data_IF_928242774479
#
_entry.id   IF_928242774479
#
_cell.length_a   1.000
_cell.length_b   1.000
_cell.length_c   1.000
_cell.angle_alpha   90.00
_cell.angle_beta   90.00
_cell.angle_gamma   90.00
#
_symmetry.space_group_name_H-M   'P 1'
#
loop_
_entity.id
_entity.type
_entity.pdbx_description
1 polymer ?
#
# COMPACT_ATOMS: atom_id res chain seq x y z
N UNK A 1 -4.42 -37.26 -68.28
CA UNK A 1 -4.67 -35.93 -67.93
C UNK A 1 -4.60 -36.69 -66.01
N UNK A 2 -3.71 -36.43 -65.50
CA UNK A 2 -3.17 -36.21 -64.05
C UNK A 2 -3.30 -35.04 -63.14
N UNK A 3 -4.56 -35.37 -62.35
CA UNK A 3 -4.46 -34.11 -61.36
C UNK A 3 -3.72 -34.20 -60.57
N UNK A 4 -2.66 -32.72 -60.25
CA UNK A 4 -1.73 -32.70 -59.03
C UNK A 4 -3.06 -32.53 -57.60
N UNK A 5 -2.00 -32.79 -56.30
CA UNK A 5 -2.26 -33.55 -55.73
C UNK A 5 -1.42 -32.58 -54.63
N UNK A 6 -2.40 -31.28 -53.74
CA UNK A 6 -1.83 -30.28 -53.40
C UNK A 6 -1.38 -30.70 -51.77
N UNK A 7 -0.59 -30.70 -50.96
CA UNK A 7 0.47 -31.11 -50.24
C UNK A 7 -0.44 -29.99 -48.94
N UNK A 8 -0.86 -30.82 -47.97
CA UNK A 8 -1.35 -30.26 -46.83
C UNK A 8 -0.06 -30.06 -45.53
N UNK A 9 -0.16 -29.00 -45.62
CA UNK A 9 1.05 -27.72 -44.19
C UNK A 9 0.54 -28.52 -42.91
N UNK A 10 1.37 -29.40 -42.29
CA UNK A 10 0.94 -29.72 -40.54
C UNK A 10 0.63 -28.25 -39.90
N UNK A 11 -0.14 -27.95 -39.14
CA UNK A 11 -0.34 -27.08 -38.12
C UNK A 11 0.45 -27.12 -37.19
N UNK A 12 1.30 -26.53 -36.86
CA UNK A 12 2.27 -26.42 -35.53
C UNK A 12 1.36 -26.49 -34.04
N UNK A 13 1.20 -27.15 -33.31
CA UNK A 13 0.32 -26.87 -32.22
C UNK A 13 0.86 -25.93 -31.49
N UNK A 14 0.09 -25.01 -31.26
CA UNK A 14 -0.68 -23.92 -30.20
C UNK A 14 0.07 -23.95 -28.55
N UNK A 15 1.00 -23.35 -28.72
CA UNK A 15 1.63 -23.67 -27.12
C UNK A 15 0.48 -22.87 -26.31
N UNK A 16 -0.14 -22.97 -25.40
CA UNK A 16 -1.09 -22.29 -24.43
C UNK A 16 -0.11 -21.95 -23.24
N UNK A 17 0.48 -20.58 -23.47
CA UNK A 17 1.31 -20.04 -22.26
C UNK A 17 0.16 -20.23 -21.38
N UNK A 18 0.42 -20.55 -20.33
CA UNK A 18 -0.37 -20.42 -19.26
C UNK A 18 0.29 -19.39 -18.43
N UNK A 19 -0.26 -18.18 -18.81
CA UNK A 19 -0.35 -17.12 -17.39
C UNK A 19 -0.04 -17.45 -15.83
N UNK A 20 1.27 -17.77 -15.73
CA UNK A 20 1.78 -18.43 -14.36
C UNK A 20 1.69 -17.16 -13.30
N UNK A 21 0.84 -16.81 -12.81
CA UNK A 21 0.82 -15.20 -11.89
C UNK A 21 2.33 -15.53 -11.09
N UNK A 22 3.03 -14.22 -11.13
CA UNK A 22 4.46 -14.60 -10.80
C UNK A 22 4.41 -15.06 -9.07
N UNK A 23 5.11 -15.74 -8.69
CA UNK A 23 5.20 -16.45 -7.48
C UNK A 23 4.84 -15.51 -6.08
N UNK A 24 4.37 -15.40 -5.14
CA UNK A 24 5.19 -14.40 -3.85
C UNK A 24 6.70 -14.86 -3.67
N UNK A 25 7.19 -13.54 -3.25
CA UNK A 25 8.70 -12.80 -2.70
C UNK A 25 8.54 -13.56 -1.34
N UNK A 26 9.52 -14.57 -0.64
CA UNK A 26 9.86 -14.13 0.87
C UNK A 26 11.29 -14.28 1.15
N UNK A 27 11.52 -13.47 1.92
CA UNK A 27 12.67 -13.43 2.56
C UNK A 27 13.12 -13.21 3.84
N UNK A 28 14.41 -13.56 4.51
CA UNK A 28 14.37 -13.15 5.57
C UNK A 28 14.56 -11.33 6.10
N UNK A 29 14.26 -11.19 6.91
CA UNK A 29 14.41 -9.83 7.50
C UNK A 29 15.11 -9.50 8.68
N UNK A 30 16.39 -9.83 8.92
CA UNK A 30 17.34 -9.54 9.85
C UNK A 30 17.28 -11.34 10.87
N UNK A 31 17.38 -11.61 11.48
CA UNK A 31 17.95 -12.70 12.13
C UNK A 31 16.51 -13.08 12.70
N UNK A 32 15.14 -12.43 13.17
CA UNK A 32 14.22 -12.41 13.92
C UNK A 32 12.68 -12.25 13.36
N UNK A 33 13.03 -11.78 11.76
CA UNK A 33 11.51 -11.78 11.33
C UNK A 33 11.92 -12.19 9.50
N UNK A 34 10.58 -12.37 9.05
CA UNK A 34 10.42 -13.16 7.54
C UNK A 34 9.33 -12.25 6.88
N UNK A 35 9.93 -11.52 5.39
CA UNK A 35 9.12 -10.83 4.35
C UNK A 35 8.45 -11.62 3.65
N UNK A 36 7.21 -11.52 3.68
CA UNK A 36 6.28 -11.98 2.47
C UNK A 36 5.62 -10.99 1.31
N UNK A 37 6.06 -11.40 0.31
CA UNK A 37 5.76 -9.82 -0.66
C UNK A 37 4.46 -10.34 -1.82
N UNK A 38 3.70 -10.15 -1.76
CA UNK A 38 2.84 -10.74 -2.80
C UNK A 38 2.84 -9.91 -4.25
N UNK A 39 2.30 -11.08 -5.20
CA UNK A 39 2.76 -10.36 -6.69
C UNK A 39 1.61 -9.75 -6.98
N UNK A 40 1.74 -8.79 -8.19
CA UNK A 40 0.75 -8.04 -8.49
C UNK A 40 0.29 -6.75 -8.31
N UNK A 41 -1.14 -6.34 -8.26
CA UNK A 41 -1.12 -4.96 -8.31
C UNK A 41 -1.48 -4.69 -6.90
N UNK A 42 -1.02 -3.61 -6.00
CA UNK A 42 -1.12 -2.77 -4.60
C UNK A 42 -2.28 -2.30 -4.91
N UNK A 43 -3.40 -3.55 -4.56
CA UNK A 43 -4.94 -2.69 -4.35
C UNK A 43 -5.83 -3.56 -3.37
N UNK A 44 -7.02 -3.14 -2.96
CA UNK A 44 -7.70 -3.29 -2.33
C UNK A 44 -8.21 -5.07 -2.45
N UNK A 45 -8.10 -5.90 -3.62
CA UNK A 45 -8.20 -7.32 -3.35
C UNK A 45 -7.51 -7.85 -2.98
N UNK A 46 -6.32 -7.68 -3.36
CA UNK A 46 -4.65 -8.55 -2.39
C UNK A 46 -4.63 -7.94 -1.38
N UNK A 47 -4.74 -6.54 -1.21
CA UNK A 47 -4.82 -6.37 0.27
C UNK A 47 -5.68 -7.03 1.37
N UNK A 48 -6.55 -7.69 0.64
CA UNK A 48 -7.72 -7.89 1.64
C UNK A 48 -7.48 -9.89 1.84
N UNK A 49 -6.24 -9.91 0.97
CA UNK A 49 -5.48 -11.54 1.27
C UNK A 49 -4.36 -11.28 2.07
N UNK A 50 -4.01 -10.23 2.00
CA UNK A 50 -2.76 -9.97 3.01
C UNK A 50 -3.29 -9.52 4.17
N UNK A 51 -4.65 -8.99 5.31
CA UNK A 51 -5.27 -9.53 5.87
C UNK A 51 -5.52 -11.04 6.57
N UNK A 52 -5.94 -11.28 5.26
CA UNK A 52 -6.79 -12.55 5.32
C UNK A 52 -5.56 -13.81 6.00
N UNK A 53 -4.15 -13.67 5.26
CA UNK A 53 -2.95 -14.19 4.91
C UNK A 53 -2.39 -14.06 7.14
N UNK A 54 -2.21 -12.88 7.40
CA UNK A 54 -2.07 -12.28 8.83
C UNK A 54 -2.39 -12.49 9.73
N UNK A 55 -3.71 -12.98 9.68
CA UNK A 55 -5.09 -13.37 10.37
C UNK A 55 -4.52 -14.79 10.72
N UNK A 56 -4.50 -15.64 9.72
CA UNK A 56 -3.89 -17.02 9.91
C UNK A 56 -2.88 -17.01 10.29
N UNK A 57 -1.93 -16.55 9.73
CA UNK A 57 -0.01 -16.57 10.34
C UNK A 57 0.10 -15.82 12.04
N UNK A 58 -0.77 -15.00 12.51
CA UNK A 58 -0.85 -15.01 13.66
C UNK A 58 -1.09 -15.95 14.81
N UNK A 59 -2.01 -17.30 14.39
CA UNK A 59 -2.18 -18.42 15.26
C UNK A 59 -0.66 -19.50 15.25
N UNK A 60 -0.23 -18.88 14.04
CA UNK A 60 1.24 -19.88 13.69
C UNK A 60 1.95 -20.18 15.36
N UNK A 61 2.61 -21.18 15.74
CA UNK A 61 3.08 -21.89 17.07
C UNK A 61 4.53 -20.94 17.19
N UNK A 62 5.34 -20.56 15.63
CA UNK A 62 6.64 -19.93 15.53
C UNK A 62 6.39 -18.43 15.24
N UNK A 63 5.25 -17.64 14.93
CA UNK A 63 4.94 -16.47 14.98
C UNK A 63 4.94 -15.77 16.11
N UNK A 64 5.84 -14.44 16.55
CA UNK A 64 5.12 -13.89 17.96
C UNK A 64 4.07 -12.91 17.35
N UNK A 65 4.62 -12.04 15.98
CA UNK A 65 3.41 -11.15 15.52
C UNK A 65 3.36 -11.15 13.81
N UNK A 66 1.98 -11.40 13.26
CA UNK A 66 1.94 -11.06 11.87
C UNK A 66 1.52 -9.68 11.32
N UNK A 67 2.34 -9.15 10.77
CA UNK A 67 2.11 -7.52 10.91
C UNK A 67 1.94 -7.27 9.38
N UNK A 68 1.05 -7.03 8.34
CA UNK A 68 0.20 -6.56 7.21
C UNK A 68 0.77 -5.13 6.66
N UNK A 69 1.39 -5.53 6.06
CA UNK A 69 1.85 -3.79 4.86
C UNK A 69 1.24 -3.50 3.72
N UNK A 70 1.77 -2.75 3.02
CA UNK A 70 1.11 -2.73 1.56
C UNK A 70 1.81 -3.51 0.74
N UNK A 71 0.83 -4.59 0.51
CA UNK A 71 0.69 -5.88 -0.53
C UNK A 71 2.53 -6.58 0.47
N UNK A 72 2.12 -6.82 1.25
CA UNK A 72 3.04 -7.62 2.11
C UNK A 72 3.08 -7.92 4.07
N UNK A 73 3.60 -8.66 4.23
CA UNK A 73 3.12 -9.41 5.48
C UNK A 73 4.42 -9.85 6.02
N UNK A 74 5.43 -9.22 6.94
CA UNK A 74 6.22 -9.35 7.83
C UNK A 74 5.43 -10.48 9.19
N UNK A 75 5.94 -11.59 9.49
CA UNK A 75 6.46 -12.51 10.46
C UNK A 75 7.43 -12.07 11.23
N UNK A 76 7.39 -11.81 12.53
CA UNK A 76 8.46 -11.96 13.85
C UNK A 76 8.55 -13.24 14.32
N UNK A 77 9.80 -13.25 14.87
CA UNK A 77 9.58 -14.83 15.89
C UNK A 77 10.03 -14.34 17.16
N UNK A 78 9.66 -15.36 18.04
CA UNK A 78 10.00 -14.61 19.89
C UNK A 78 11.59 -14.93 19.78
N UNK A 79 12.28 -15.59 19.09
CA UNK A 79 13.57 -16.71 19.49
C UNK A 79 14.15 -16.45 17.72
N UNK A 80 15.34 -17.22 17.57
CA UNK A 80 16.14 -17.34 16.29
C UNK A 80 14.91 -18.02 15.46
N UNK A 81 14.69 -17.58 13.97
CA UNK A 81 14.01 -18.26 13.70
C UNK A 81 14.26 -19.78 13.64
N UNK A 82 12.93 -20.71 13.27
CA UNK A 82 13.67 -22.31 13.17
C UNK A 82 15.14 -22.71 12.26
N UNK A 83 15.58 -23.41 12.34
CA UNK A 83 17.04 -23.71 11.79
C UNK A 83 16.52 -23.92 9.96
N UNK A 84 15.06 -24.77 9.92
CA UNK A 84 14.80 -25.00 8.91
C UNK A 84 13.44 -24.19 8.90
N UNK A 85 13.50 -23.46 8.16
CA UNK A 85 12.27 -22.00 7.24
C UNK A 85 11.28 -23.10 6.14
N UNK A 86 11.87 -24.32 5.60
CA UNK A 86 11.53 -24.31 4.49
C UNK A 86 9.82 -24.84 4.77
N UNK A 87 9.39 -25.43 6.13
CA UNK A 87 7.80 -25.78 6.60
C UNK A 87 7.02 -24.57 6.89
N UNK A 88 7.65 -23.24 7.06
CA UNK A 88 6.57 -21.88 7.51
C UNK A 88 6.98 -21.30 5.79
N UNK A 89 7.92 -21.50 4.82
CA UNK A 89 7.25 -20.78 3.48
C UNK A 89 6.00 -21.66 3.09
N UNK A 90 6.13 -23.25 2.98
CA UNK A 90 5.49 -24.18 2.31
C UNK A 90 4.24 -23.41 2.89
N UNK A 91 3.79 -23.71 4.04
CA UNK A 91 2.73 -23.11 4.77
C UNK A 91 2.23 -21.69 4.55
N UNK A 92 3.20 -20.84 3.99
CA UNK A 92 2.99 -19.42 3.47
C UNK A 92 2.72 -19.54 1.94
N UNK A 93 3.04 -20.30 1.26
CA UNK A 93 2.56 -20.25 -0.14
C UNK A 93 0.97 -21.07 -0.57
N UNK A 94 0.95 -22.11 0.74
CA UNK A 94 -0.15 -22.89 0.61
C UNK A 94 -0.99 -21.97 1.24
N UNK A 95 -1.30 -21.46 2.13
CA UNK A 95 -2.27 -20.55 2.44
C UNK A 95 -2.93 -19.39 1.69
N UNK A 96 -1.28 -18.80 0.82
CA UNK A 96 -1.95 -17.81 -0.12
C UNK A 96 -2.62 -18.47 -1.52
N UNK A 97 -2.01 -19.66 -1.87
CA UNK A 97 -2.69 -20.32 -3.19
C UNK A 97 -4.14 -20.51 -2.70
N UNK A 98 -4.35 -21.19 -1.57
CA UNK A 98 -6.35 -20.98 -1.00
C UNK A 98 -6.98 -19.92 -1.41
N UNK A 99 -6.14 -18.45 -1.79
CA UNK A 99 -6.94 -17.32 -1.81
C UNK A 99 -7.82 -16.75 -0.80
N UNK A 100 -7.95 -17.34 0.39
CA UNK A 100 -8.38 -16.70 1.33
C UNK A 100 -8.64 -14.99 1.65
N UNK A 101 -9.45 -14.33 1.63
CA UNK A 101 -9.79 -12.82 1.50
C UNK A 101 -10.82 -12.57 2.89
N UNK A 102 -10.52 -11.38 3.48
CA UNK A 102 -11.18 -10.97 4.95
C UNK A 102 -11.32 -9.06 3.87
N UNK A 103 -12.46 -9.23 4.54
CA UNK A 103 -13.21 -7.67 4.90
C UNK A 103 -13.20 -6.89 6.00
N UNK A 104 -12.83 -5.93 6.41
CA UNK A 104 -12.52 -5.28 7.58
C UNK A 104 -13.89 -4.21 7.70
N UNK A 105 -14.62 -4.35 8.49
CA UNK A 105 -15.48 -3.22 9.46
C UNK A 105 -14.68 -2.20 9.40
N UNK A 106 -14.66 -1.12 8.67
CA UNK A 106 -13.63 -0.02 9.33
C UNK A 106 -14.82 1.55 8.99
N UNK A 107 -14.62 1.96 9.64
CA UNK A 107 -14.88 3.55 10.00
C UNK A 107 -14.75 4.45 8.83
N UNK A 108 -15.72 5.70 8.75
CA UNK A 108 -15.64 6.59 7.54
C UNK A 108 -14.79 7.91 8.75
N UNK A 109 -14.06 8.61 8.24
CA UNK A 109 -13.46 9.88 8.36
C UNK A 109 -13.20 10.56 7.29
N UNK A 110 -13.67 11.85 7.72
CA UNK A 110 -13.60 13.15 6.45
C UNK A 110 -12.42 13.80 7.16
N UNK A 111 -11.17 13.97 6.45
CA UNK A 111 -10.15 14.50 6.90
C UNK A 111 -9.58 16.34 5.92
N UNK A 112 -10.67 17.61 6.65
CA UNK A 112 -10.00 19.11 6.23
C UNK A 112 -9.14 18.48 5.56
N UNK A 113 -8.71 19.48 4.55
CA UNK A 113 -7.08 19.44 3.89
C UNK A 113 -6.99 21.00 3.33
N UNK A 114 -6.17 22.07 3.74
CA UNK A 114 -5.74 22.84 3.42
C UNK A 114 -4.23 22.40 2.52
N UNK A 115 -4.36 22.98 1.18
CA UNK A 115 -4.02 22.39 0.02
C UNK A 115 -2.96 23.61 -0.63
N UNK A 116 -1.85 23.29 -1.12
CA UNK A 116 -0.69 24.49 -1.35
C UNK A 116 -0.21 25.18 -0.48
N UNK A 117 0.15 26.39 -1.01
CA UNK A 117 1.01 27.61 0.14
C UNK A 117 1.83 26.95 1.29
N UNK A 118 2.14 27.53 2.08
CA UNK A 118 2.54 26.70 3.77
C UNK A 118 2.18 25.38 3.85
N UNK A 119 0.63 24.89 3.64
CA UNK A 119 -0.11 24.22 4.05
C UNK A 119 0.95 22.57 2.68
N UNK A 120 1.00 23.06 1.57
CA UNK A 120 1.60 21.93 0.61
C UNK A 120 2.32 22.64 -0.06
N UNK A 121 3.82 22.97 0.45
CA UNK A 121 4.90 23.64 -0.11
C UNK A 121 5.31 22.77 -1.64
N UNK A 122 5.10 21.03 -1.71
CA UNK A 122 5.10 20.78 -3.02
C UNK A 122 3.95 20.50 -3.77
N UNK A 123 3.02 20.98 -3.77
CA UNK A 123 2.05 21.08 -4.28
C UNK A 123 2.44 21.59 -6.18
N UNK A 124 3.29 22.66 -6.06
CA UNK A 124 3.62 23.06 -7.10
C UNK A 124 4.96 21.96 -8.54
N UNK A 125 5.08 20.90 -7.60
CA UNK A 125 6.04 19.84 -8.32
C UNK A 125 5.09 18.91 -8.87
N UNK A 126 4.28 19.18 -7.54
CA UNK A 126 3.00 18.04 -8.17
C UNK A 126 2.60 18.19 -9.42
N UNK A 127 2.04 19.51 -9.92
CA UNK A 127 2.28 19.71 -11.04
C UNK A 127 3.05 20.07 -12.25
N UNK A 128 4.18 20.78 -11.65
CA UNK A 128 5.14 20.46 -12.85
C UNK A 128 5.05 19.26 -13.42
N UNK A 129 4.80 18.34 -12.42
CA UNK A 129 4.97 16.43 -13.13
C UNK A 129 4.24 15.99 -13.81
N UNK A 130 2.73 16.39 -12.90
CA UNK A 130 1.71 15.54 -14.00
C UNK A 130 0.89 16.48 -14.97
N UNK A 131 1.13 17.53 -15.13
CA UNK A 131 0.65 18.53 -15.74
C UNK A 131 -0.48 19.29 -15.55
N UNK A 132 -1.12 18.77 -14.47
CA UNK A 132 -2.23 19.06 -14.20
C UNK A 132 -2.39 20.10 -13.68
N UNK A 133 -3.53 21.24 -13.63
CA UNK A 133 -3.57 22.29 -12.93
C UNK A 133 -4.13 22.02 -11.16
N UNK A 134 -3.43 23.15 -10.26
CA UNK A 134 -3.82 22.89 -8.82
C UNK A 134 -5.14 21.95 -8.67
N UNK A 135 -6.22 22.95 -9.43
CA UNK A 135 -7.54 22.40 -9.25
C UNK A 135 -7.99 20.54 -9.74
N UNK A 136 -7.58 20.66 -10.66
CA UNK A 136 -7.34 19.07 -10.99
C UNK A 136 -6.93 17.96 -10.35
N UNK A 137 -5.64 18.40 -9.48
CA UNK A 137 -4.85 17.74 -8.73
C UNK A 137 -5.38 17.55 -7.52
N UNK A 138 -6.15 18.65 -6.63
CA UNK A 138 -7.02 18.76 -5.54
C UNK A 138 -8.31 18.26 -6.08
N UNK A 139 -8.82 18.14 -7.07
CA UNK A 139 -10.38 17.46 -7.38
C UNK A 139 -10.11 15.66 -7.46
N UNK A 140 -9.02 15.33 -8.27
CA UNK A 140 -8.71 13.88 -8.48
C UNK A 140 -8.04 13.50 -6.63
N UNK A 141 -7.70 13.88 -6.26
CA UNK A 141 -7.51 13.39 -4.49
C UNK A 141 -8.25 13.33 -3.88
N UNK A 142 -9.28 14.52 -4.18
CA UNK A 142 -10.36 14.22 -2.79
C UNK A 142 -11.43 13.88 -3.51
N UNK A 143 -11.62 13.43 -4.75
CA UNK A 143 -12.98 12.11 -5.16
C UNK A 143 -12.78 10.89 -4.94
N UNK A 144 -11.61 10.05 -4.24
CA UNK A 144 -11.65 8.85 -4.01
C UNK A 144 -12.12 8.64 -2.40
N UNK A 145 -12.99 7.85 -2.56
CA UNK A 145 -12.62 7.23 -0.34
C UNK A 145 -11.75 6.05 -0.54
N UNK A 146 -10.56 6.29 0.24
CA UNK A 146 -9.32 6.00 0.36
C UNK A 146 -9.72 4.59 1.74
N UNK A 147 -8.87 3.65 1.76
CA UNK A 147 -8.80 2.75 2.48
C UNK A 147 -7.72 2.65 3.18
N UNK A 148 -7.70 2.66 4.25
CA UNK A 148 -6.54 2.26 4.67
C UNK A 148 -5.54 0.82 5.01
N UNK A 149 -4.45 0.88 4.74
CA UNK A 149 -4.18 -0.93 3.98
C UNK A 149 -3.51 -1.53 5.19
N UNK A 150 -2.85 -0.56 5.56
CA UNK A 150 -1.65 -0.65 7.03
C UNK A 150 -1.30 0.56 8.02
N UNK A 151 -1.06 0.31 9.11
CA UNK A 151 -0.42 1.16 9.65
C UNK A 151 1.03 1.24 10.26
N UNK A 152 2.11 2.13 9.80
CA UNK A 152 3.41 2.01 10.06
C UNK A 152 4.22 3.45 9.69
N UNK A 153 5.30 3.22 9.66
CA UNK A 153 6.45 4.03 9.66
C UNK A 153 7.06 4.54 10.96
N UNK A 154 5.90 5.29 11.76
CA UNK A 154 6.06 5.46 13.00
C UNK A 154 4.47 5.75 13.23
N UNK A 155 4.29 5.89 14.90
CA UNK A 155 2.95 5.59 15.74
C UNK A 155 1.75 6.31 14.53
N UNK A 156 0.95 5.45 14.22
CA UNK A 156 0.20 6.31 13.78
C UNK A 156 -0.20 6.66 12.55
N UNK A 157 0.94 6.63 11.63
CA UNK A 157 0.76 6.63 10.21
C UNK A 157 0.05 5.62 9.59
N UNK A 158 -0.72 6.08 8.84
CA UNK A 158 -1.42 5.02 7.85
C UNK A 158 -0.94 5.09 6.01
N UNK A 159 -0.56 4.12 5.93
CA UNK A 159 -1.08 3.59 4.30
C UNK A 159 -2.27 3.78 3.62
N UNK A 160 -2.33 4.72 2.91
CA UNK A 160 -3.97 4.39 1.99
C UNK A 160 -3.52 3.72 0.48
N UNK A 161 -4.41 2.93 0.58
CA UNK A 161 -4.96 2.68 -1.22
C UNK A 161 -6.16 3.40 -2.07
N UNK A 162 -6.24 3.75 -2.98
CA UNK A 162 -6.73 4.29 -4.05
C UNK A 162 -6.81 5.12 -4.61
N UNK A 163 -5.67 5.68 -4.54
CA UNK A 163 -4.93 7.03 -5.41
C UNK A 163 -5.30 6.66 -6.65
N UNK A 164 -5.72 7.67 -7.47
CA UNK A 164 -6.19 7.58 -8.97
C UNK A 164 -4.39 7.86 -9.69
N UNK A 165 -3.94 6.84 -9.83
CA UNK A 165 -2.65 7.21 -10.75
C UNK A 165 -2.43 8.18 -11.90
N UNK A 166 -3.48 9.73 -12.12
CA UNK A 166 -2.87 10.55 -12.45
C UNK A 166 -2.37 11.44 -12.16
N UNK A 167 -2.38 11.37 -10.24
CA UNK A 167 -1.59 12.12 -9.35
C UNK A 167 -0.35 11.65 -9.35
N UNK A 168 -0.36 10.29 -10.05
CA UNK A 168 1.42 9.77 -9.17
C UNK A 168 2.38 10.63 -9.28
N UNK A 169 2.81 10.75 -8.27
CA UNK A 169 4.18 11.67 -8.41
C UNK A 169 5.94 11.02 -7.75
N UNK A 170 6.79 10.64 -8.01
CA UNK A 170 7.93 10.52 -7.64
C UNK A 170 8.73 10.57 -6.50
N UNK A 171 9.15 10.20 -5.42
CA UNK A 171 9.01 10.38 -4.50
C UNK A 171 10.58 11.46 -4.75
N UNK A 172 10.92 12.69 -3.71
CA UNK A 172 11.89 13.08 -3.78
C UNK A 172 13.14 12.91 -3.58
N UNK A 173 14.22 13.60 -4.37
CA UNK A 173 15.90 13.29 -4.39
C UNK A 173 16.19 13.64 -3.50
N UNK A 174 15.63 14.83 -3.05
CA UNK A 174 16.53 15.19 -1.30
C UNK A 174 14.71 15.07 -0.91
N UNK A 175 15.01 14.07 1.02
CA UNK A 175 13.89 14.30 1.27
C UNK A 175 13.77 15.38 2.53
N UNK A 176 12.46 16.22 2.74
CA UNK A 176 12.54 16.98 3.78
C UNK A 176 12.62 16.38 5.29
N UNK A 177 14.11 16.90 5.96
CA UNK A 177 13.94 16.39 7.29
C UNK A 177 12.91 16.55 8.06
N UNK A 178 12.78 18.24 8.12
CA UNK A 178 11.18 18.12 9.00
C UNK A 178 10.12 18.76 8.75
N UNK A 179 8.97 17.39 8.23
CA UNK A 179 8.10 17.71 7.70
C UNK A 179 7.05 17.89 9.13
N UNK A 180 5.81 18.61 9.38
CA UNK A 180 5.20 18.82 10.25
C UNK A 180 3.92 17.77 10.23
N UNK A 181 3.82 17.35 11.40
CA UNK A 181 2.61 16.11 11.57
C UNK A 181 1.13 16.65 10.72
N UNK A 182 -0.05 16.00 10.04
CA UNK A 182 -0.86 16.39 9.59
C UNK A 182 -0.84 16.58 8.23
N UNK A 183 0.52 16.45 7.68
CA UNK A 183 1.64 16.73 6.40
C UNK A 183 0.58 15.56 5.26
N UNK A 184 -0.56 15.97 4.17
CA UNK A 184 -0.95 15.10 3.15
C UNK A 184 -0.22 15.06 2.11
N UNK A 185 0.63 13.92 1.95
CA UNK A 185 1.74 13.77 0.52
C UNK A 185 1.55 12.56 -0.58
N UNK A 186 1.55 13.09 -1.46
CA UNK A 186 2.17 12.06 -2.24
C UNK A 186 3.24 11.82 -2.44
N UNK A 187 3.88 10.12 -2.92
CA UNK A 187 4.75 9.12 -2.88
C UNK A 187 4.89 8.27 -4.00
N UNK A 188 4.94 8.43 -5.14
CA UNK A 188 4.68 7.10 -5.66
C UNK A 188 3.50 7.46 -6.71
N UNK A 189 2.73 6.25 -6.15
CA UNK A 189 1.20 5.64 -6.22
C UNK A 189 0.22 5.94 -5.18
N UNK A 190 1.05 6.52 -4.17
CA UNK A 190 0.55 6.44 -3.05
C UNK A 190 0.57 7.96 -2.17
N UNK A 191 -0.66 8.16 -1.57
CA UNK A 191 -0.93 8.99 -0.88
C UNK A 191 -0.93 8.33 1.05
N UNK A 192 -0.79 9.28 1.78
CA UNK A 192 -0.68 9.49 3.16
C UNK A 192 -0.79 10.73 4.03
N UNK A 193 -1.23 10.34 5.17
CA UNK A 193 -0.76 11.52 6.12
C UNK A 193 -0.27 10.93 7.15
N UNK A 194 1.51 12.32 7.70
CA UNK A 194 1.90 12.50 8.47
C UNK A 194 1.69 12.18 10.01
N UNK A 195 1.59 11.55 11.02
CA UNK A 195 0.79 11.37 12.23
C UNK A 195 1.69 12.01 12.87
N UNK A 196 2.91 12.35 13.31
CA UNK A 196 4.12 13.27 13.84
C UNK A 196 4.95 14.20 12.64
N UNK A 197 5.65 14.79 13.40
CA UNK A 197 6.87 15.54 13.08
C UNK A 197 7.51 14.53 12.59
N UNK A 198 8.42 14.78 11.40
CA UNK A 198 9.33 13.89 11.15
C UNK A 198 9.92 14.36 9.56
N UNK A 199 11.32 12.97 9.34
CA UNK A 199 11.94 13.13 7.82
C UNK A 199 10.55 12.62 7.03
N UNK A 200 10.47 13.05 5.49
CA UNK A 200 9.98 12.23 4.75
C UNK A 200 10.47 13.02 3.15
N UNK A 201 10.32 11.86 2.44
CA UNK A 201 10.77 11.90 0.86
C UNK A 201 9.43 12.41 0.13
N UNK A 202 8.22 12.24 0.46
CA UNK A 202 7.22 12.46 -0.20
C UNK A 202 6.57 13.67 -0.65
N UNK A 203 5.78 14.02 -1.62
CA UNK A 203 5.37 15.45 -2.02
C UNK A 203 4.60 15.61 -1.58
N UNK A 204 4.84 16.76 -0.01
CA UNK A 204 3.34 17.82 0.70
C UNK A 204 2.50 18.38 -0.34
N UNK A 205 1.19 17.99 -0.75
CA UNK A 205 0.24 19.11 -0.78
C UNK A 205 -0.66 19.51 -0.65
N UNK A 206 -0.60 19.17 1.11
CA UNK A 206 -1.61 19.76 2.13
C UNK A 206 -1.44 19.42 3.16
N UNK A 207 -2.38 20.36 3.79
CA UNK A 207 -2.20 19.93 5.77
C UNK A 207 -4.09 19.75 6.34
N UNK A 208 -3.98 18.73 7.17
CA UNK A 208 -5.06 18.76 8.07
C UNK A 208 -4.31 18.87 9.51
N UNK A 209 -4.84 19.21 10.40
CA UNK A 209 -5.12 19.45 11.84
C UNK A 209 -5.54 18.25 12.43
N UNK A 210 -5.96 17.27 11.87
CA UNK A 210 -6.23 16.22 12.57
C UNK A 210 -4.94 15.61 13.42
N UNK A 211 -5.24 15.06 14.57
CA UNK A 211 -4.48 14.31 15.38
C UNK A 211 -4.65 12.97 14.71
N UNK A 212 -3.51 11.85 14.62
CA UNK A 212 -3.92 10.60 14.17
C UNK A 212 -2.92 9.81 15.20
N UNK A 213 -2.22 10.08 16.26
CA UNK A 213 -1.72 9.48 17.52
C UNK A 213 -2.15 10.05 18.80
N UNK A 214 -2.48 9.75 19.87
CA UNK A 214 -2.51 10.04 21.25
C UNK A 214 -2.12 8.83 22.29
N UNK A 215 -1.04 9.11 22.61
CA UNK A 215 -0.10 7.44 23.48
C UNK A 215 -1.32 7.50 24.96
N UNK A 216 -2.08 8.02 25.22
CA UNK A 216 -2.91 8.15 26.72
C UNK A 216 -4.17 7.94 26.03
N UNK A 217 -4.55 7.64 24.62
CA UNK A 217 -6.02 6.84 24.20
C UNK A 217 -6.09 5.88 24.46
N UNK A 218 -7.46 5.14 23.76
CA UNK A 218 -7.41 3.71 23.83
C UNK A 218 -8.58 3.20 22.70
N UNK A 219 -8.11 2.83 21.57
CA UNK A 219 -6.58 2.80 21.34
C UNK A 219 -5.75 3.90 21.12
N UNK A 220 -4.60 3.42 20.91
CA UNK A 220 -3.51 5.26 20.61
C UNK A 220 -3.98 5.99 19.49
N UNK A 221 -3.62 4.70 18.28
CA UNK A 221 -4.42 5.07 16.64
C UNK A 221 -5.56 5.50 16.22
N UNK A 222 -5.28 6.94 16.03
CA UNK A 222 -6.75 6.93 15.47
C UNK A 222 -7.58 6.43 14.51
N UNK A 223 -6.84 5.38 13.14
CA UNK A 223 -7.11 4.88 12.41
C UNK A 223 -6.53 3.69 12.48
N UNK A 224 -7.30 2.74 11.73
CA UNK A 224 -7.06 1.27 11.84
C UNK A 224 -7.21 0.72 10.60
N UNK A 225 -6.54 -0.63 10.10
CA UNK A 225 -6.39 -0.96 8.65
C UNK A 225 -8.15 -1.47 8.77
N UNK A 226 -8.73 -0.92 7.26
CA UNK A 226 -10.20 -1.18 6.98
C UNK A 226 -10.81 0.31 7.22
N UNK A 227 -10.04 1.15 8.21
CA UNK A 227 -11.18 2.47 8.14
C UNK A 227 -10.60 2.88 6.56
N UNK A 228 -11.65 3.71 6.67
CA UNK A 228 -11.88 4.75 5.29
C UNK A 228 -11.73 6.15 5.31
N UNK A 229 -11.36 6.86 4.44
CA UNK A 229 -10.51 8.39 4.42
C UNK A 229 -11.42 8.97 3.17
N UNK A 230 -12.05 9.92 3.45
CA UNK A 230 -11.99 10.64 2.34
C UNK A 230 -11.63 12.19 2.66
N UNK A 231 -10.94 12.86 2.22
CA UNK A 231 -10.12 14.33 2.00
C UNK A 231 -11.27 15.26 1.16
N UNK A 232 -11.42 16.30 1.99
CA UNK A 232 -12.35 17.36 1.81
C UNK A 232 -11.57 18.07 1.70
N UNK A 233 -11.96 19.63 1.40
CA UNK A 233 -10.93 20.79 0.54
C UNK A 233 -11.63 21.74 1.44
N UNK A 234 -10.34 22.06 3.07
CA UNK A 234 -10.68 23.32 3.90
C UNK A 234 -10.73 24.76 3.00
N UNK A 235 -9.41 24.76 2.50
CA UNK A 235 -9.11 25.67 1.16
C UNK A 235 -7.90 25.64 0.13
N UNK A 236 -8.16 26.14 -0.41
CA UNK A 236 -6.56 26.10 -1.56
C UNK A 236 -5.52 27.32 -1.60
N UNK A 237 -4.66 27.22 -1.17
CA UNK A 237 -3.72 28.33 -1.34
C UNK A 237 -2.88 28.10 -2.34
N UNK A 238 -2.40 29.42 -3.47
CA UNK A 238 -1.81 28.99 -4.61
C UNK A 238 -0.46 29.97 -4.81
#
# INVERSE_FOLDING_TARGET
MTTPTTPTTPTAPTTTITDRMPLPRISLLGSTALLFEAPGAMDLPQQRRIWALARLAQNWPQVQEAVPGMNNLMLTFSSPPPPDLAPLRAALHEAWDEGHTMSLDGRTFELPVAYGGAAGPHLADVVAHTGLSVDDIVAIHTAPLYTVYALGSHPGYCYLGGMDARIATPRRKVPVVHLPGGSVSIGGIQTGVSASDGPSGWNTIGRTAMQFFDPQSQPPALLAPGDRIRFTVLRVDV
#
